data_IF_377369630716
#
_entry.id   IF_377369630716
#
_cell.length_a   1.000
_cell.length_b   1.000
_cell.length_c   1.000
_cell.angle_alpha   90.00
_cell.angle_beta   90.00
_cell.angle_gamma   90.00
#
_symmetry.space_group_name_H-M   'P 1'
#
loop_
_entity.id
_entity.type
_entity.pdbx_description
1 polymer ?
#
# COMPACT_ATOMS: atom_id res chain seq x y z
N UNK A 1 -39.77 -65.71 1.77
CA UNK A 1 -38.30 -65.70 1.66
C UNK A 1 -38.02 -64.36 1.26
N UNK A 2 -37.12 -63.50 2.33
CA UNK A 2 -36.39 -63.73 3.83
C UNK A 2 -36.35 -62.53 4.83
N UNK A 3 -35.86 -62.86 5.70
CA UNK A 3 -35.45 -62.27 6.88
C UNK A 3 -34.86 -60.95 7.30
N UNK A 4 -35.83 -60.24 8.11
CA UNK A 4 -35.51 -59.19 8.70
C UNK A 4 -33.88 -59.54 9.04
N UNK A 5 -32.81 -58.21 8.99
CA UNK A 5 -31.92 -58.68 10.13
C UNK A 5 -31.04 -57.00 10.35
N UNK A 6 -31.80 -56.57 12.24
CA UNK A 6 -31.35 -56.35 12.95
C UNK A 6 -30.07 -55.92 12.98
N UNK A 7 -29.55 -55.00 13.16
CA UNK A 7 -27.95 -54.87 13.48
C UNK A 7 -27.96 -53.73 14.78
N UNK A 8 -27.90 -54.58 15.85
CA UNK A 8 -27.65 -54.92 17.27
C UNK A 8 -26.52 -53.80 17.55
N UNK A 9 -26.64 -53.06 18.89
CA UNK A 9 -26.47 -51.64 18.80
C UNK A 9 -24.74 -52.61 19.87
N UNK A 10 -23.77 -51.54 19.91
CA UNK A 10 -22.67 -51.42 20.73
C UNK A 10 -22.06 -49.85 21.52
N UNK A 11 -23.06 -50.08 22.79
CA UNK A 11 -22.46 -48.85 23.61
C UNK A 11 -21.07 -48.87 24.28
N UNK A 12 -20.13 -48.04 24.10
CA UNK A 12 -18.86 -48.43 24.16
C UNK A 12 -19.10 -47.34 25.32
N UNK A 13 -19.32 -47.51 26.68
CA UNK A 13 -18.75 -45.93 27.92
C UNK A 13 -17.68 -46.41 28.29
N UNK A 14 -16.83 -45.36 27.30
CA UNK A 14 -15.45 -44.80 28.04
C UNK A 14 -15.52 -43.56 28.98
N UNK A 15 -14.87 -44.74 30.12
CA UNK A 15 -15.07 -43.23 31.45
C UNK A 15 -14.63 -42.00 31.38
N UNK A 16 -14.90 -40.89 31.80
CA UNK A 16 -14.55 -39.50 31.83
C UNK A 16 -13.26 -39.51 33.07
N UNK A 17 -12.59 -39.35 32.31
CA UNK A 17 -11.21 -38.67 33.28
C UNK A 17 -10.86 -37.07 32.89
N UNK A 18 -11.53 -36.33 34.03
CA UNK A 18 -11.24 -34.77 33.60
C UNK A 18 -10.27 -34.46 34.40
N UNK A 19 -9.06 -34.35 33.38
CA UNK A 19 -7.58 -33.57 33.75
C UNK A 19 -8.17 -31.99 33.37
N UNK A 20 -8.63 -31.08 34.35
CA UNK A 20 -8.37 -29.36 34.03
C UNK A 20 -7.06 -29.04 33.47
N UNK A 21 -7.12 -28.19 32.64
CA UNK A 21 -6.40 -27.15 32.55
C UNK A 21 -5.27 -27.01 31.43
N UNK A 22 -6.18 -26.57 30.20
CA UNK A 22 -5.13 -25.83 29.41
C UNK A 22 -6.22 -24.98 28.59
N UNK A 23 -6.46 -23.49 28.48
CA UNK A 23 -7.50 -22.88 27.57
C UNK A 23 -6.90 -22.99 25.87
N UNK A 24 -8.32 -23.68 25.34
CA UNK A 24 -8.41 -24.11 23.71
C UNK A 24 -9.26 -22.68 23.32
N UNK A 25 -8.69 -22.24 22.93
CA UNK A 25 -9.32 -20.79 21.61
C UNK A 25 -9.73 -21.52 20.59
N UNK A 26 -11.49 -22.22 20.91
CA UNK A 26 -11.95 -23.11 19.51
C UNK A 26 -12.80 -22.21 19.00
N UNK A 27 -12.14 -21.31 18.54
CA UNK A 27 -13.34 -21.08 17.32
C UNK A 27 -14.52 -21.62 16.98
N UNK A 28 -15.06 -21.33 16.96
CA UNK A 28 -16.60 -22.09 16.50
C UNK A 28 -16.33 -21.85 14.69
N UNK A 29 -15.25 -21.98 14.12
CA UNK A 29 -15.36 -22.14 12.80
C UNK A 29 -15.93 -23.70 12.48
N UNK A 30 -17.39 -23.10 11.97
CA UNK A 30 -18.56 -23.73 11.21
C UNK A 30 -17.63 -24.91 10.29
N UNK A 31 -18.19 -26.02 10.64
CA UNK A 31 -17.82 -26.94 9.79
C UNK A 31 -18.55 -26.95 8.06
N UNK A 32 -18.17 -26.63 7.09
CA UNK A 32 -18.04 -26.83 5.92
C UNK A 32 -19.16 -27.93 5.74
N UNK A 33 -20.33 -27.60 5.38
CA UNK A 33 -21.89 -28.34 4.91
C UNK A 33 -21.37 -28.51 3.55
N UNK A 34 -21.63 -30.12 3.23
CA UNK A 34 -21.99 -30.15 1.71
C UNK A 34 -22.87 -29.31 0.82
N UNK A 35 -21.89 -28.40 0.10
CA UNK A 35 -22.37 -27.04 -0.76
C UNK A 35 -21.71 -25.67 -0.62
N UNK A 36 -20.91 -26.02 0.82
CA UNK A 36 -20.05 -24.90 0.98
C UNK A 36 -18.52 -25.37 0.05
N UNK A 37 -19.19 -24.96 -1.21
CA UNK A 37 -17.74 -24.95 -2.15
C UNK A 37 -16.81 -23.91 -1.97
N UNK A 38 -15.40 -24.29 -1.31
CA UNK A 38 -14.10 -23.46 -1.22
C UNK A 38 -14.00 -22.52 -2.35
N UNK A 39 -14.58 -21.24 -2.32
CA UNK A 39 -13.64 -20.35 -3.08
C UNK A 39 -13.20 -19.18 -2.30
N UNK A 40 -12.13 -19.69 -1.18
CA UNK A 40 -11.15 -19.04 -1.46
C UNK A 40 -9.78 -19.00 -2.10
N UNK A 41 -10.54 -17.82 -3.92
CA UNK A 41 -9.44 -17.03 -4.29
C UNK A 41 -9.40 -17.87 -6.15
N UNK A 42 -10.25 -17.84 -6.95
CA UNK A 42 -10.14 -18.15 -8.16
C UNK A 42 -11.33 -17.65 -9.19
N UNK A 43 -11.19 -16.40 -8.95
CA UNK A 43 -11.87 -14.90 -9.80
C UNK A 43 -12.41 -13.44 -9.96
N UNK A 44 -11.93 -12.79 -8.93
CA UNK A 44 -11.90 -11.50 -9.38
C UNK A 44 -10.76 -11.65 -9.92
N UNK A 45 -10.85 -11.68 -11.31
CA UNK A 45 -10.06 -10.84 -12.22
C UNK A 45 -10.28 -9.81 -12.12
N UNK A 46 -9.21 -9.08 -11.51
CA UNK A 46 -8.71 -7.59 -11.94
C UNK A 46 -9.46 -7.65 -12.98
N UNK A 47 -9.97 -6.79 -13.36
CA UNK A 47 -10.05 -5.90 -14.93
C UNK A 47 -8.76 -5.35 -15.26
N UNK A 48 -7.83 -5.97 -14.88
CA UNK A 48 -7.04 -4.77 -15.67
C UNK A 48 -6.80 -4.08 -17.26
N UNK A 49 -8.02 -5.24 -17.81
CA UNK A 49 -8.08 -4.82 -19.53
C UNK A 49 -8.15 -3.35 -19.93
N UNK A 50 -7.98 -2.00 -18.86
CA UNK A 50 -8.53 -1.36 -19.48
C UNK A 50 -7.75 -0.42 -18.37
N UNK A 51 -6.50 -0.52 -17.61
CA UNK A 51 -5.47 0.35 -17.23
C UNK A 51 -4.53 1.09 -18.32
N UNK A 52 -4.80 1.92 -19.13
CA UNK A 52 -4.11 2.73 -20.02
C UNK A 52 -2.91 2.96 -19.27
N UNK A 53 -1.66 2.86 -19.37
CA UNK A 53 -0.56 3.34 -18.82
C UNK A 53 -0.59 4.66 -19.26
N UNK A 54 -0.94 5.94 -18.61
CA UNK A 54 -0.73 7.39 -18.80
C UNK A 54 0.52 7.46 -18.63
N UNK A 55 1.49 7.69 -19.45
CA UNK A 55 2.91 8.43 -19.47
C UNK A 55 2.61 9.88 -18.72
N UNK A 56 3.84 9.79 -17.47
CA UNK A 56 3.34 11.50 -16.88
C UNK A 56 3.16 10.72 -15.04
N UNK A 57 2.23 9.40 -15.39
CA UNK A 57 2.03 8.95 -14.22
C UNK A 57 3.13 8.92 -13.07
N UNK A 58 3.87 8.45 -13.90
CA UNK A 58 5.54 7.97 -12.75
C UNK A 58 6.16 8.99 -13.52
N UNK A 59 7.43 9.34 -12.53
CA UNK A 59 8.50 10.14 -12.32
C UNK A 59 9.49 9.48 -12.92
N UNK A 60 10.13 10.33 -14.11
CA UNK A 60 10.91 9.78 -15.57
C UNK A 60 12.16 9.91 -14.51
N UNK A 61 13.31 8.79 -15.02
CA UNK A 61 14.64 8.83 -14.63
C UNK A 61 15.27 9.85 -14.73
N UNK A 62 15.01 10.89 -15.53
CA UNK A 62 15.64 11.83 -16.27
C UNK A 62 15.24 13.32 -14.98
N UNK A 63 13.90 13.26 -14.69
CA UNK A 63 13.41 14.28 -13.86
C UNK A 63 14.02 13.90 -12.53
N UNK A 64 14.22 13.16 -11.86
CA UNK A 64 14.54 12.08 -10.59
C UNK A 64 16.25 12.69 -10.72
N UNK A 65 16.87 12.35 -11.63
CA UNK A 65 18.25 13.17 -11.34
C UNK A 65 18.44 14.50 -11.17
N UNK A 66 17.60 14.97 -12.15
CA UNK A 66 18.02 16.95 -12.16
C UNK A 66 17.75 17.04 -10.62
N UNK A 67 16.12 17.12 -10.19
CA UNK A 67 15.48 17.00 -8.68
C UNK A 67 16.71 16.45 -7.95
N UNK A 68 17.81 15.11 -8.09
CA UNK A 68 18.40 15.22 -6.66
C UNK A 68 19.60 16.35 -6.85
N UNK A 69 19.88 16.80 -8.45
CA UNK A 69 21.13 17.69 -8.32
C UNK A 69 20.43 19.14 -8.00
N UNK A 70 19.13 19.70 -8.20
CA UNK A 70 18.89 21.25 -7.21
C UNK A 70 18.68 20.63 -5.61
N UNK A 71 18.28 19.41 -5.03
CA UNK A 71 18.01 18.97 -3.96
C UNK A 71 19.47 19.34 -3.22
N UNK A 72 20.11 18.88 -3.92
CA UNK A 72 22.45 18.68 -2.89
C UNK A 72 22.92 20.08 -3.34
N UNK A 73 22.11 21.01 -4.94
CA UNK A 73 22.40 22.63 -4.74
C UNK A 73 21.78 23.24 -3.31
N UNK A 74 20.44 23.16 -3.17
CA UNK A 74 19.52 23.26 -2.27
C UNK A 74 20.02 23.13 -0.98
N UNK A 75 20.24 22.22 -0.21
CA UNK A 75 21.09 21.71 0.73
C UNK A 75 22.26 22.48 1.31
N UNK A 76 23.32 22.34 -0.01
CA UNK A 76 24.43 23.19 0.51
C UNK A 76 24.21 24.94 0.47
N UNK A 77 23.11 25.65 -0.50
CA UNK A 77 23.01 26.98 0.05
C UNK A 77 22.10 27.22 1.14
N UNK A 78 21.13 26.27 1.76
CA UNK A 78 20.21 26.29 2.86
C UNK A 78 21.35 26.45 4.20
N UNK A 79 22.80 25.58 4.25
CA UNK A 79 23.41 26.14 4.97
C UNK A 79 23.71 27.34 5.67
N UNK A 80 23.71 28.27 4.72
CA UNK A 80 24.25 29.61 4.48
C UNK A 80 23.53 30.52 4.78
N UNK A 81 22.35 30.49 4.81
CA UNK A 81 21.07 31.19 4.50
C UNK A 81 19.90 30.88 5.58
N UNK A 82 19.77 32.20 5.95
CA UNK A 82 18.45 32.25 7.26
C UNK A 82 17.33 32.05 6.53
N UNK A 83 16.47 31.75 7.60
CA UNK A 83 15.01 31.02 7.34
C UNK A 83 14.02 32.04 6.74
N UNK A 84 14.39 32.96 6.30
CA UNK A 84 13.61 33.74 5.57
C UNK A 84 13.55 34.33 4.38
N UNK A 85 15.11 33.95 4.08
CA UNK A 85 16.18 34.37 3.25
C UNK A 85 15.78 32.78 2.04
N UNK A 86 15.50 31.40 2.94
CA UNK A 86 15.58 29.98 2.52
C UNK A 86 14.27 29.95 1.66
N UNK A 87 12.78 30.89 1.99
CA UNK A 87 11.74 30.61 1.41
C UNK A 87 11.56 31.01 0.42
N UNK A 88 12.41 32.67 0.19
CA UNK A 88 12.42 33.48 -0.98
C UNK A 88 13.59 32.67 -2.40
N UNK A 89 14.29 32.03 -1.69
CA UNK A 89 15.26 31.30 -2.40
C UNK A 89 14.56 29.96 -3.22
N UNK A 90 13.66 29.49 -2.56
CA UNK A 90 13.19 28.03 -2.79
C UNK A 90 12.10 28.70 -4.05
N UNK A 91 11.15 30.02 -3.47
CA UNK A 91 9.97 30.58 -4.34
C UNK A 91 11.01 30.99 -5.95
N UNK A 92 12.44 31.08 -5.89
CA UNK A 92 12.97 31.41 -7.20
C UNK A 92 13.12 30.21 -7.69
N UNK A 93 13.59 29.16 -6.94
CA UNK A 93 13.84 27.45 -7.50
C UNK A 93 12.63 27.33 -8.07
N UNK A 94 11.59 27.38 -7.24
CA UNK A 94 10.25 27.00 -7.79
C UNK A 94 9.98 27.38 -9.27
N UNK A 95 10.00 28.72 -9.18
CA UNK A 95 9.77 29.77 -10.36
C UNK A 95 10.50 28.88 -11.98
N UNK A 96 12.07 28.85 -11.42
CA UNK A 96 13.06 28.50 -12.47
C UNK A 96 12.69 27.19 -13.18
N UNK A 97 12.73 26.18 -12.22
CA UNK A 97 11.79 24.68 -12.39
C UNK A 97 10.20 24.36 -12.44
N UNK A 98 9.79 25.51 -12.72
CA UNK A 98 8.12 25.20 -12.70
C UNK A 98 8.09 24.07 -13.22
N UNK A 99 8.14 23.82 -14.83
CA UNK A 99 8.03 22.61 -15.47
C UNK A 99 8.24 21.50 -14.95
N UNK A 100 9.38 21.38 -14.36
CA UNK A 100 9.59 20.11 -13.82
C UNK A 100 8.85 19.73 -12.91
N UNK A 101 8.39 20.84 -11.33
CA UNK A 101 7.60 20.53 -10.78
C UNK A 101 6.29 20.19 -10.73
N UNK A 102 5.61 21.08 -12.25
CA UNK A 102 4.03 20.35 -12.93
C UNK A 102 4.20 18.80 -13.09
N UNK A 103 5.33 18.64 -13.33
CA UNK A 103 5.43 17.20 -14.10
C UNK A 103 5.41 16.75 -13.17
N UNK A 104 6.17 16.46 -11.94
CA UNK A 104 6.23 16.35 -10.88
C UNK A 104 4.90 15.94 -10.13
N UNK A 105 4.25 16.96 -10.15
CA UNK A 105 2.45 16.99 -9.25
C UNK A 105 1.58 16.64 -10.32
N UNK A 106 0.87 15.54 -9.80
CA UNK A 106 -0.26 15.43 -10.57
C UNK A 106 -1.50 15.63 -9.76
N UNK A 107 -2.58 16.65 -10.09
CA UNK A 107 -3.74 17.10 -9.46
C UNK A 107 -3.28 17.38 -8.35
N UNK A 108 -2.07 18.33 -7.92
CA UNK A 108 -1.92 18.49 -6.74
C UNK A 108 -0.85 17.75 -5.58
N UNK A 109 -1.08 16.24 -6.35
CA UNK A 109 -0.31 15.45 -5.85
C UNK A 109 1.19 15.10 -6.35
N UNK A 110 2.20 14.48 -5.42
CA UNK A 110 3.51 14.33 -5.85
C UNK A 110 3.26 13.25 -6.54
N UNK A 111 3.68 12.89 -7.98
CA UNK A 111 3.90 11.47 -8.58
C UNK A 111 4.73 9.93 -8.10
N UNK A 112 4.08 9.02 -8.79
CA UNK A 112 4.92 7.92 -8.46
C UNK A 112 5.89 7.55 -8.61
N UNK A 113 6.89 7.02 -7.73
CA UNK A 113 8.16 6.98 -8.24
C UNK A 113 9.33 7.79 -7.25
N UNK A 114 9.07 8.73 -6.66
CA UNK A 114 9.41 9.72 -5.87
C UNK A 114 9.59 9.28 -4.06
N UNK A 115 11.02 9.37 -3.52
CA UNK A 115 11.27 9.30 -2.10
C UNK A 115 10.55 10.00 -0.84
N UNK A 116 9.89 9.77 0.37
CA UNK A 116 9.76 10.43 1.17
C UNK A 116 10.57 11.84 0.70
N UNK A 117 12.09 12.38 0.80
CA UNK A 117 12.67 13.27 0.79
C UNK A 117 12.04 14.78 -0.30
N UNK A 118 12.33 13.89 -1.58
CA UNK A 118 12.11 14.48 -2.41
C UNK A 118 10.03 15.19 -2.75
N UNK A 119 9.70 14.33 -2.08
CA UNK A 119 7.70 14.56 -1.99
C UNK A 119 7.80 15.52 -1.11
N UNK A 120 8.57 15.74 -0.17
CA UNK A 120 8.52 17.06 0.94
C UNK A 120 8.92 18.43 -0.51
N UNK A 121 10.04 17.92 -0.28
CA UNK A 121 11.07 19.14 -0.89
C UNK A 121 9.48 19.42 -2.68
N UNK A 122 8.90 19.13 -3.21
CA UNK A 122 8.11 19.21 -4.38
C UNK A 122 6.82 20.01 -3.71
N UNK A 123 6.34 19.16 -2.48
CA UNK A 123 5.18 20.09 -2.12
C UNK A 123 6.06 21.46 -0.96
N UNK A 124 7.38 21.13 -0.76
CA UNK A 124 7.52 22.96 -0.32
C UNK A 124 7.72 23.85 -1.76
N UNK A 125 8.01 23.74 -2.73
CA UNK A 125 8.23 24.23 -4.35
C UNK A 125 7.25 24.51 -4.60
N UNK A 126 5.92 23.45 -4.41
CA UNK A 126 4.62 23.65 -4.57
C UNK A 126 4.21 25.02 -4.05
N UNK A 127 4.35 24.67 -2.82
CA UNK A 127 3.61 26.03 -1.67
C UNK A 127 4.78 27.04 -1.65
N UNK A 128 5.53 27.04 -2.24
CA UNK A 128 6.06 28.47 -2.65
C UNK A 128 6.12 29.29 -3.82
N UNK A 129 5.26 28.68 -4.74
CA UNK A 129 5.25 29.24 -6.17
C UNK A 129 3.47 29.84 -5.86
N UNK A 130 2.84 29.87 -4.84
CA UNK A 130 1.75 29.85 -4.83
C UNK A 130 1.56 31.31 -3.94
#
# INVERSE_FOLDING_TARGET
MQSAVLKTCRRAASTCRMNSTRALTTYSGGQPSEGQGGFYGSAKTRSETSSKFNPGARAEPQDLTKLQQLMKQWEAQKASLAAEEQKKELARIANEEETLIQRLLIRGAPVWGLSTRQREFVAECSRASH
#
